data_IF_632603108390
#
_entry.id   IF_632603108390
#
_cell.length_a   1.000
_cell.length_b   1.000
_cell.length_c   1.000
_cell.angle_alpha   90.00
_cell.angle_beta   90.00
_cell.angle_gamma   90.00
#
_symmetry.space_group_name_H-M   'P 1'
#
loop_
_entity.id
_entity.type
_entity.pdbx_description
1 polymer ?
#
# COMPACT_ATOMS: atom_id res chain seq x y z
N UNK A 1 33.90 18.63 14.45
CA UNK A 1 33.51 17.83 13.85
C UNK A 1 33.05 16.24 15.15
N UNK A 2 31.73 16.53 15.33
CA UNK A 2 31.14 15.03 15.93
C UNK A 2 29.80 14.71 15.43
N UNK A 3 30.03 13.32 14.50
CA UNK A 3 28.31 13.06 14.09
C UNK A 3 27.65 12.36 15.17
N UNK A 4 26.08 12.69 15.43
CA UNK A 4 25.69 11.71 16.27
C UNK A 4 24.41 11.54 15.42
N UNK A 5 23.83 10.67 15.49
CA UNK A 5 22.65 10.07 14.39
C UNK A 5 21.59 10.35 14.87
N UNK A 6 21.32 10.90 13.69
CA UNK A 6 19.66 11.31 13.43
C UNK A 6 18.97 10.17 12.95
N UNK A 7 17.86 9.44 13.52
CA UNK A 7 17.42 8.31 13.52
C UNK A 7 16.75 8.08 12.27
N UNK A 8 16.70 6.95 11.85
CA UNK A 8 16.09 6.63 10.61
C UNK A 8 14.14 6.69 10.80
N UNK A 9 13.40 7.50 10.88
CA UNK A 9 12.00 8.07 10.71
C UNK A 9 12.63 8.37 9.65
N UNK A 10 12.01 7.50 8.59
CA UNK A 10 11.66 7.61 7.30
C UNK A 10 11.06 8.40 6.96
N UNK A 11 11.14 9.58 6.64
CA UNK A 11 10.16 10.62 5.90
C UNK A 11 9.81 9.70 4.69
N UNK A 12 8.56 10.11 4.81
CA UNK A 12 7.64 9.39 3.94
C UNK A 12 7.97 9.75 2.58
N UNK A 13 8.39 9.53 1.74
CA UNK A 13 8.95 9.20 0.16
C UNK A 13 7.38 10.34 -0.53
N UNK A 14 8.25 11.39 -1.00
CA UNK A 14 7.22 12.37 -1.63
C UNK A 14 6.05 11.43 -2.63
N UNK A 15 6.36 10.73 -3.45
CA UNK A 15 5.63 9.79 -4.36
C UNK A 15 4.44 8.70 -3.17
N UNK A 16 4.91 8.55 -2.12
CA UNK A 16 3.94 7.19 -1.23
C UNK A 16 2.72 8.40 -0.95
N UNK A 17 2.57 9.81 -0.44
CA UNK A 17 2.05 10.26 0.14
C UNK A 17 0.77 10.23 -1.51
N UNK A 18 1.52 10.68 -2.66
CA UNK A 18 0.37 10.98 -3.91
C UNK A 18 -0.03 9.68 -3.91
N UNK A 19 0.53 8.22 -3.74
CA UNK A 19 -0.22 7.03 -3.71
C UNK A 19 -1.11 6.47 -3.15
N UNK A 20 -1.19 7.11 -1.99
CA UNK A 20 -1.91 7.01 -0.41
C UNK A 20 -3.49 7.53 -1.21
N UNK A 21 -2.94 8.83 -1.18
CA UNK A 21 -4.36 9.77 -1.95
C UNK A 21 -4.89 9.48 -3.07
N UNK A 22 -4.29 8.66 -3.98
CA UNK A 22 -5.12 8.03 -5.41
C UNK A 22 -5.67 6.81 -4.56
N UNK A 23 -5.40 6.03 -4.41
CA UNK A 23 -6.53 4.77 -3.51
C UNK A 23 -7.73 5.40 -2.87
N UNK A 24 -7.13 6.35 -2.01
CA UNK A 24 -8.35 6.70 -1.59
C UNK A 24 -9.54 7.72 -1.96
N UNK A 25 -9.27 8.44 -3.20
CA UNK A 25 -9.85 8.79 -4.17
C UNK A 25 -10.46 7.73 -4.85
N UNK A 26 -10.01 6.45 -5.04
CA UNK A 26 -10.05 5.48 -5.68
C UNK A 26 -11.57 4.72 -5.02
N UNK A 27 -11.27 4.73 -3.84
CA UNK A 27 -12.07 3.85 -2.70
C UNK A 27 -13.65 5.11 -2.25
N UNK A 28 -13.68 6.22 -2.58
CA UNK A 28 -13.99 7.46 -2.58
C UNK A 28 -15.44 7.62 -3.76
N UNK A 29 -14.88 7.63 -4.71
CA UNK A 29 -15.29 7.15 -6.43
C UNK A 29 -16.27 5.86 -5.98
N UNK A 30 -16.17 4.88 -5.28
CA UNK A 30 -16.84 3.09 -5.30
C UNK A 30 -17.39 3.76 -3.93
N UNK A 31 -18.47 3.82 -3.58
CA UNK A 31 -19.27 4.03 -2.19
C UNK A 31 -19.64 2.28 -1.74
N UNK A 32 -19.51 1.32 -3.15
CA UNK A 32 -19.70 0.23 -2.35
C UNK A 32 -19.63 -0.68 -2.14
N UNK A 33 -17.47 -0.28 -2.38
CA UNK A 33 -16.22 -1.03 -2.39
C UNK A 33 -15.72 -0.86 -0.97
N UNK A 34 -15.29 -2.60 -0.30
CA UNK A 34 -14.95 -2.41 0.87
C UNK A 34 -13.62 -1.89 1.00
N UNK A 35 -13.11 -2.30 0.17
CA UNK A 35 -11.44 -1.87 -0.10
C UNK A 35 -11.14 -1.34 -1.97
N UNK A 36 -9.82 -0.66 -1.86
CA UNK A 36 -9.39 0.28 -3.02
C UNK A 36 -7.84 -0.78 -2.88
N UNK A 37 -7.46 -0.96 -4.33
CA UNK A 37 -5.79 -1.35 -4.33
C UNK A 37 -5.28 -0.80 -5.44
N UNK A 38 -4.09 -0.16 -5.21
CA UNK A 38 -3.74 0.82 -6.16
C UNK A 38 -1.99 -0.25 -6.44
N UNK A 39 -1.02 -0.40 -7.65
CA UNK A 39 0.31 -1.37 -7.88
C UNK A 39 0.86 -0.29 -8.35
N UNK A 40 1.89 -0.39 -8.10
CA UNK A 40 3.25 0.37 -8.63
C UNK A 40 4.24 -0.24 -9.06
N UNK A 41 4.17 -0.34 -10.75
CA UNK A 41 5.72 -1.60 -11.14
C UNK A 41 6.83 -0.34 -11.02
N UNK A 42 6.51 0.70 -11.74
CA UNK A 42 7.60 1.43 -12.14
C UNK A 42 8.47 2.30 -11.24
N UNK A 43 7.63 2.32 -10.12
CA UNK A 43 8.56 2.97 -8.78
C UNK A 43 9.73 2.64 -8.63
N UNK A 44 9.77 1.07 -8.00
CA UNK A 44 11.08 0.06 -8.52
C UNK A 44 11.18 -1.55 -9.08
N UNK A 45 12.51 -0.79 -9.55
CA UNK A 45 13.02 -2.12 -10.47
C UNK A 45 12.68 -3.55 -10.21
N UNK A 46 12.66 -3.52 -9.35
CA UNK A 46 12.64 -5.18 -8.88
C UNK A 46 11.27 -5.80 -7.62
N UNK A 47 10.54 -4.45 -7.45
CA UNK A 47 9.49 -4.94 -6.63
C UNK A 47 8.28 -4.05 -6.94
N UNK A 48 7.08 -4.08 -6.76
CA UNK A 48 5.92 -3.83 -6.96
C UNK A 48 5.59 -3.26 -5.40
N UNK A 49 5.03 -1.86 -5.48
CA UNK A 49 4.14 -0.87 -4.43
C UNK A 49 2.89 -1.36 -4.64
N UNK A 50 2.45 -1.59 -3.87
CA UNK A 50 1.38 -1.86 -3.56
C UNK A 50 0.47 -1.42 -2.21
N UNK A 51 -0.09 -0.35 -2.66
CA UNK A 51 -1.29 0.59 -1.66
C UNK A 51 -2.47 -0.31 -1.50
N UNK A 52 -3.18 0.00 -0.47
CA UNK A 52 -4.30 -0.77 -0.08
C UNK A 52 -4.96 0.32 1.01
N UNK A 53 -5.97 0.60 0.62
CA UNK A 53 -7.05 1.29 1.27
C UNK A 53 -8.31 0.94 2.00
N UNK A 54 -8.44 0.06 3.05
CA UNK A 54 -9.57 -0.67 3.86
C UNK A 54 -10.94 1.01 4.23
N UNK A 55 -12.31 0.57 3.59
CA UNK A 55 -12.84 1.76 4.24
C UNK A 55 -13.41 1.36 5.60
N UNK A 56 -13.24 2.38 6.76
CA UNK A 56 -13.54 2.61 7.97
C UNK A 56 -12.06 1.98 8.77
N UNK A 57 -11.32 1.60 8.07
CA UNK A 57 -9.77 1.21 8.60
C UNK A 57 -9.07 2.17 8.49
N UNK A 58 -7.25 1.24 8.10
CA UNK A 58 -6.75 1.41 7.86
C UNK A 58 -6.30 1.79 6.37
N UNK A 59 -5.05 3.08 6.17
CA UNK A 59 -4.44 2.06 5.05
C UNK A 59 -3.10 1.66 4.85
N UNK A 60 -2.28 0.63 3.83
CA UNK A 60 -0.74 0.83 3.70
C UNK A 60 -0.40 0.69 3.19
N UNK A 61 1.19 0.70 2.91
CA UNK A 61 1.93 0.43 1.50
C UNK A 61 2.80 -1.22 1.59
N UNK A 62 2.62 -2.00 1.37
CA UNK A 62 3.61 -3.21 1.12
C UNK A 62 4.69 -2.73 0.14
N UNK A 63 6.05 -3.30 -0.14
CA UNK A 63 6.55 -3.63 -0.89
C UNK A 63 7.06 -5.01 -1.40
N UNK A 64 6.74 -5.41 -2.25
CA UNK A 64 6.42 -7.03 -2.44
C UNK A 64 7.52 -7.26 -3.77
N UNK A 65 8.56 -8.17 -3.31
CA UNK A 65 9.62 -8.66 -4.62
C UNK A 65 8.66 -9.34 -5.93
N UNK A 66 9.17 -8.72 -7.09
CA UNK A 66 8.42 -8.92 -8.34
C UNK A 66 8.40 -10.77 -8.52
N UNK A 67 9.40 -11.08 -8.31
CA UNK A 67 9.38 -12.73 -7.56
C UNK A 67 8.07 -13.33 -7.05
N UNK A 68 8.45 -12.70 -6.39
CA UNK A 68 6.62 -13.21 -5.23
C UNK A 68 5.37 -12.64 -5.56
N UNK A 69 5.06 -11.55 -6.55
CA UNK A 69 4.15 -10.83 -6.60
C UNK A 69 2.99 -11.66 -7.55
N UNK A 70 2.23 -11.82 -6.94
CA UNK A 70 1.16 -12.24 -7.63
C UNK A 70 -0.34 -11.50 -7.73
N UNK A 71 -0.76 -10.50 -7.92
CA UNK A 71 -1.72 -9.47 -8.13
C UNK A 71 -3.37 -10.44 -7.73
N UNK A 72 -3.57 -11.71 -7.92
CA UNK A 72 -4.88 -12.33 -8.04
C UNK A 72 -4.69 -13.47 -6.28
N UNK A 73 -3.48 -13.80 -6.65
CA UNK A 73 -3.55 -14.14 -5.18
C UNK A 73 -3.82 -13.73 -4.03
N UNK A 74 -3.31 -12.16 -4.18
CA UNK A 74 -3.03 -11.43 -3.33
C UNK A 74 -4.38 -10.60 -2.71
N UNK A 75 -5.18 -10.79 -3.99
CA UNK A 75 -6.81 -10.13 -4.11
C UNK A 75 -6.87 -11.15 -3.00
N UNK A 76 -7.20 -12.92 -3.79
CA UNK A 76 -8.18 -13.67 -3.09
C UNK A 76 -7.41 -13.39 -1.44
N UNK A 77 -6.40 -13.38 -0.91
CA UNK A 77 -5.96 -13.36 0.61
C UNK A 77 -6.78 -12.33 1.14
N UNK A 78 -6.79 -11.21 0.35
CA UNK A 78 -7.55 -10.01 0.73
C UNK A 78 -9.08 -10.18 0.81
N UNK A 79 -9.54 -10.88 0.11
CA UNK A 79 -10.59 -11.30 -0.04
C UNK A 79 -11.19 -12.40 1.26
N UNK A 80 -10.34 -13.51 1.43
CA UNK A 80 -10.49 -14.30 2.24
C UNK A 80 -10.31 -13.55 3.99
N UNK A 81 -9.68 -12.92 3.98
CA UNK A 81 -8.68 -12.51 5.34
C UNK A 81 -8.99 -11.07 6.09
N UNK A 82 -9.79 -10.44 4.69
CA UNK A 82 -9.76 -8.59 4.91
C UNK A 82 -11.38 -8.59 5.85
N UNK A 83 -12.21 -9.32 6.19
CA UNK A 83 -13.46 -9.12 7.07
C UNK A 83 -12.75 -9.85 8.79
N UNK A 84 -11.72 -10.28 9.44
CA UNK A 84 -11.46 -11.05 10.30
C UNK A 84 -11.20 -9.98 11.17
N UNK A 85 -12.31 -9.49 12.19
CA UNK A 85 -12.47 -8.52 13.46
C UNK A 85 -11.68 -9.55 14.21
N UNK A 86 -10.59 -9.62 15.18
CA UNK A 86 -10.62 -9.72 15.97
C UNK A 86 -10.84 -8.77 17.57
#
# INVERSE_FOLDING_TARGET
MAATAASEDALPDPPAGARRQRVLAMLADHPTAKYAVLTDTAAARQAVLFTLAIRGGATCELRIPLEKYDPWLLLDLIGQHGATVH
#
